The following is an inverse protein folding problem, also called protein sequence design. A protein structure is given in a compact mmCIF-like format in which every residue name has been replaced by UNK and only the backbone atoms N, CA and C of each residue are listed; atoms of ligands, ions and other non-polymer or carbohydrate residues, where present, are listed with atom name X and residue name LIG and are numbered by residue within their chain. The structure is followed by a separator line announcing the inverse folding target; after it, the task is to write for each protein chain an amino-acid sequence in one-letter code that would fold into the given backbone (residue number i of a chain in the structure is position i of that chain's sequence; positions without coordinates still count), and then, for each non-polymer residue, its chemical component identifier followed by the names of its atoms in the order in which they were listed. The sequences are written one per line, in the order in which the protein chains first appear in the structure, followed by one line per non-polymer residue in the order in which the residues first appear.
data_IF_342732932365
#
_entry.id   IF_342732932365
#
_cell.length_a   1.000
_cell.length_b   1.000
_cell.length_c   1.000
_cell.angle_alpha   90.00
_cell.angle_beta   90.00
_cell.angle_gamma   90.00
#
_symmetry.space_group_name_H-M   'P 1'
#
loop_
_entity.id
_entity.type
_entity.pdbx_description
1 polymer ?
#
# COMPACT_ATOMS: atom_id res chain seq x y z
N UNK A 1 8.73 22.65 -6.47
CA UNK A 1 9.49 21.71 -6.59
C UNK A 1 7.92 20.56 -6.61
N UNK A 2 7.10 19.92 -7.56
CA UNK A 2 6.22 18.92 -7.76
C UNK A 2 6.70 17.54 -6.44
N UNK A 3 5.42 17.43 -6.04
CA UNK A 3 5.93 16.21 -4.89
C UNK A 3 4.78 15.63 -4.96
N UNK A 4 4.85 14.09 -5.06
CA UNK A 4 4.28 13.01 -5.25
C UNK A 4 4.43 11.63 -4.05
N UNK A 5 3.35 11.77 -3.37
CA UNK A 5 3.40 10.49 -2.22
C UNK A 5 3.15 9.30 -2.69
N UNK A 6 3.64 8.39 -2.61
CA UNK A 6 3.15 6.63 -3.13
C UNK A 6 3.08 5.76 -1.98
N UNK A 7 1.67 5.64 -1.86
CA UNK A 7 1.29 4.58 -0.76
C UNK A 7 1.50 3.12 -1.26
N UNK A 8 1.70 2.17 -0.61
CA UNK A 8 1.53 1.20 -1.79
C UNK A 8 1.78 -0.25 -0.22
N UNK A 9 1.32 -1.60 -0.87
CA UNK A 9 1.36 -2.88 -0.32
C UNK A 9 2.18 -3.24 -1.40
N UNK A 10 2.70 -4.27 -1.50
CA UNK A 10 2.96 -5.71 -2.18
C UNK A 10 4.26 -6.80 -1.25
N UNK A 11 3.32 -7.82 -2.02
CA UNK A 11 4.09 -9.27 -1.15
C UNK A 11 5.56 -9.33 -2.19
N UNK A 12 4.96 -9.44 -3.32
CA UNK A 12 6.48 -9.82 -4.60
C UNK A 12 7.24 -8.47 -5.52
N UNK A 13 6.77 -7.16 -4.50
CA UNK A 13 7.67 -6.66 -5.80
C UNK A 13 6.84 -5.46 -7.07
N UNK A 14 6.56 -6.58 -7.42
CA UNK A 14 5.32 -6.16 -8.88
C UNK A 14 4.60 -5.13 -8.66
N UNK A 15 4.14 -4.55 -7.59
CA UNK A 15 3.39 -3.55 -7.74
C UNK A 15 4.04 -1.98 -7.37
N UNK A 16 5.82 -2.34 -6.58
CA UNK A 16 6.72 -1.06 -6.78
C UNK A 16 7.30 -1.16 -8.14
N UNK A 17 7.55 -2.15 -9.00
CA UNK A 17 7.89 -2.25 -10.21
C UNK A 17 6.49 -1.70 -10.86
N UNK A 18 5.88 -1.51 -10.81
CA UNK A 18 4.46 -1.09 -11.64
C UNK A 18 4.59 0.59 -11.41
N UNK A 19 4.94 0.53 -10.08
CA UNK A 19 4.71 1.87 -9.77
C UNK A 19 6.08 3.03 -10.73
N UNK A 20 7.14 2.27 -10.45
CA UNK A 20 8.58 2.62 -11.11
C UNK A 20 8.01 2.78 -12.33
N UNK A 21 7.59 2.28 -13.07
CA UNK A 21 7.07 2.36 -14.73
C UNK A 21 6.43 3.34 -14.55
N UNK A 22 5.48 3.63 -13.74
CA UNK A 22 4.30 4.43 -14.40
C UNK A 22 4.79 5.95 -14.01
N UNK A 23 5.36 6.20 -12.52
CA UNK A 23 6.58 7.46 -12.53
C UNK A 23 7.37 7.66 -13.07
N UNK A 24 8.23 7.13 -13.64
CA UNK A 24 9.49 6.96 -14.70
C UNK A 24 9.90 8.39 -15.42
N UNK A 25 8.26 9.21 -16.14
CA UNK A 25 8.77 10.27 -16.26
C UNK A 25 8.48 11.54 -15.47
N UNK A 26 7.83 11.21 -14.48
CA UNK A 26 7.77 12.29 -13.69
C UNK A 26 9.16 11.99 -12.62
N UNK A 27 9.64 11.29 -12.63
CA UNK A 27 11.26 11.29 -11.93
C UNK A 27 12.30 12.21 -12.64
N UNK A 28 12.26 11.72 -14.10
CA UNK A 28 13.09 12.28 -15.00
C UNK A 28 13.04 14.13 -15.31
N UNK A 29 11.58 14.35 -14.80
CA UNK A 29 10.76 15.68 -15.04
C UNK A 29 11.37 16.41 -13.54
N UNK A 30 12.50 15.77 -13.00
CA UNK A 30 12.75 16.81 -11.38
C UNK A 30 11.79 16.83 -10.08
N UNK A 31 10.38 15.95 -10.46
CA UNK A 31 9.37 15.53 -9.63
C UNK A 31 9.80 14.88 -8.45
N UNK A 32 9.45 15.44 -7.41
CA UNK A 32 10.23 14.25 -6.22
C UNK A 32 8.99 13.67 -5.16
N UNK A 33 9.70 12.11 -5.78
CA UNK A 33 8.70 10.93 -5.31
C UNK A 33 9.04 10.33 -4.17
N UNK A 34 8.17 10.91 -2.74
CA UNK A 34 8.29 9.20 -1.76
C UNK A 34 7.74 8.53 -1.63
N UNK A 35 8.11 6.86 -1.70
CA UNK A 35 7.44 5.80 -1.49
C UNK A 35 7.48 5.38 0.08
N UNK A 36 5.86 4.83 0.35
CA UNK A 36 5.69 4.15 1.45
C UNK A 36 5.30 3.02 1.30
N UNK A 37 5.85 2.13 1.95
CA UNK A 37 5.26 0.83 2.21
C UNK A 37 4.18 0.38 3.04
N UNK A 38 3.34 0.13 2.97
CA UNK A 38 2.60 -0.48 3.93
C UNK A 38 3.03 -1.84 4.75
N UNK A 39 3.10 -1.97 6.03
CA UNK A 39 3.66 -2.88 6.40
C UNK A 39 2.38 -3.43 7.41
N UNK A 40 1.90 -5.24 7.45
CA UNK A 40 1.50 -5.28 8.56
C UNK A 40 2.55 -5.70 9.55
N UNK A 41 1.84 -6.03 10.69
CA UNK A 41 2.95 -6.25 11.60
C UNK A 41 3.12 -7.71 11.90
N UNK A 42 2.82 -8.73 10.83
CA UNK A 42 2.63 -9.67 10.62
C UNK A 42 2.79 -10.14 9.26
N UNK A 43 3.57 -10.69 8.40
CA UNK A 43 3.61 -10.18 6.88
C UNK A 43 3.05 -11.97 6.63
N UNK A 44 2.47 -11.59 5.18
CA UNK A 44 1.75 -12.91 4.91
C UNK A 44 2.83 -13.52 3.66
N UNK A 45 2.55 -14.81 4.01
CA UNK A 45 3.62 -15.36 3.30
C UNK A 45 3.90 -15.20 1.44
N UNK A 46 4.89 -15.57 1.09
CA UNK A 46 5.11 -15.30 -0.33
C UNK A 46 6.12 -16.00 -1.19
N UNK A 47 6.37 -16.69 -1.61
CA UNK A 47 4.82 -17.40 -2.67
C UNK A 47 3.76 -17.97 -1.54
N UNK A 48 2.38 -18.04 -2.14
CA UNK A 48 1.26 -18.57 -1.60
C UNK A 48 1.75 -20.15 -1.96
N UNK A 49 0.98 -20.80 -0.66
CA UNK A 49 1.04 -22.35 -1.07
C UNK A 49 -0.37 -22.68 -0.50
N UNK A 50 -0.99 -23.66 -1.54
CA UNK A 50 -2.19 -24.09 -0.80
C UNK A 50 -2.70 -24.96 0.25
N UNK A 51 -2.43 -24.10 1.28
CA UNK A 51 -2.45 -24.42 3.22
C UNK A 51 -3.93 -23.66 3.27
N UNK A 52 -3.76 -23.97 4.70
CA UNK A 52 -5.42 -23.13 5.99
C UNK A 52 -4.51 -22.08 5.47
N UNK A 53 -3.87 -21.22 5.87
CA UNK A 53 -3.27 -20.07 5.71
C UNK A 53 -3.30 -19.09 4.26
N UNK A 54 -3.56 -19.54 3.48
CA UNK A 54 -4.12 -18.93 1.65
C UNK A 54 -5.73 -18.87 2.20
N UNK A 55 -6.30 -19.96 2.27
CA UNK A 55 -7.87 -19.88 2.07
C UNK A 55 -8.48 -19.10 3.20
N UNK A 56 -7.66 -19.11 4.63
CA UNK A 56 -8.14 -18.33 6.01
C UNK A 56 -7.99 -16.87 5.54
N UNK A 57 -7.03 -16.30 4.85
CA UNK A 57 -7.37 -15.04 4.57
C UNK A 57 -8.52 -14.54 3.59
N UNK A 58 -9.43 -15.49 3.29
CA UNK A 58 -10.32 -15.14 2.25
C UNK A 58 -11.56 -14.10 2.85
N UNK A 59 -12.34 -14.67 4.01
CA UNK A 59 -12.99 -14.06 4.94
C UNK A 59 -12.59 -12.73 5.39
N UNK A 60 -11.47 -12.20 5.60
CA UNK A 60 -10.89 -10.92 5.59
C UNK A 60 -10.53 -10.25 4.89
N UNK A 61 -10.12 -10.52 3.83
CA UNK A 61 -10.32 -10.00 2.52
C UNK A 61 -11.49 -9.26 2.13
N UNK A 62 -12.96 -10.01 1.98
CA UNK A 62 -14.05 -10.11 1.07
C UNK A 62 -14.65 -9.21 2.29
N UNK A 63 -14.75 -9.26 3.53
CA UNK A 63 -15.43 -8.60 4.53
C UNK A 63 -14.57 -7.08 4.98
N UNK A 64 -13.32 -7.08 4.41
CA UNK A 64 -12.26 -5.96 4.92
C UNK A 64 -11.97 -6.02 6.49
N UNK A 65 -11.79 -7.18 6.86
CA UNK A 65 -11.22 -7.29 8.18
C UNK A 65 -9.87 -6.80 8.70
N UNK A 66 -10.06 -5.54 9.52
CA UNK A 66 -8.28 -5.34 9.58
C UNK A 66 -7.56 -5.96 10.21
N UNK A 67 -6.61 -5.52 10.19
CA UNK A 67 -5.21 -6.70 10.56
C UNK A 67 -4.39 -4.84 11.28
N UNK A 68 -3.86 -5.14 12.50
CA UNK A 68 -2.52 -4.22 12.88
C UNK A 68 -1.18 -3.97 11.59
N UNK A 69 -1.16 -2.84 11.55
CA UNK A 69 -0.25 -2.24 10.83
C UNK A 69 0.74 -1.53 11.29
N UNK A 70 2.19 -1.30 10.80
CA UNK A 70 3.47 -0.55 11.42
C UNK A 70 2.61 1.14 10.68
N UNK A 71 3.14 1.67 11.95
CA UNK A 71 3.15 3.40 11.45
C UNK A 71 3.58 3.77 10.68
N UNK A 72 3.09 4.51 9.55
CA UNK A 72 3.37 5.13 8.50
C UNK A 72 4.46 5.97 8.53
N UNK A 73 5.49 6.30 8.67
CA UNK A 73 6.53 7.23 8.55
C UNK A 73 6.41 8.46 7.52
N UNK A 74 5.13 9.10 7.21
CA UNK A 74 4.88 9.80 6.50
C UNK A 74 4.82 11.31 7.31
N UNK A 75 5.68 12.40 7.10
CA UNK A 75 5.81 13.84 7.65
C UNK A 75 4.47 14.49 7.39
N UNK A 76 3.18 14.56 8.11
CA UNK A 76 2.07 15.51 7.72
C UNK A 76 2.09 16.38 7.97
N UNK A 77 3.50 17.10 7.64
CA UNK A 77 3.34 18.36 7.34
C UNK A 77 4.07 18.57 6.27
N UNK A 78 4.05 17.86 5.66
CA UNK A 78 4.80 17.42 4.07
C UNK A 78 3.66 17.80 3.27
N UNK A 79 3.09 18.89 1.70
CA UNK A 79 2.55 18.70 1.29
C UNK A 79 2.58 17.62 0.11
N UNK A 80 1.62 17.33 -0.38
CA UNK A 80 2.25 16.51 -1.71
C UNK A 80 1.12 17.39 -2.53
N UNK A 81 1.51 17.23 -4.34
CA UNK A 81 0.56 17.44 -5.22
C UNK A 81 0.10 16.49 -5.97
N UNK A 82 0.46 15.13 -5.69
CA UNK A 82 -0.34 14.09 -5.97
C UNK A 82 -0.23 12.97 -4.94
N UNK A 83 -1.49 11.64 -4.38
CA UNK A 83 -1.26 10.76 -3.79
C UNK A 83 -1.26 9.62 -4.70
N UNK A 84 -0.65 8.75 -4.79
CA UNK A 84 -1.00 7.16 -5.51
C UNK A 84 -1.31 6.17 -4.36
N UNK A 85 -1.84 5.55 -4.41
CA UNK A 85 -2.10 4.54 -3.76
C UNK A 85 -1.87 2.85 -4.78
N UNK A 86 -1.07 2.50 -4.29
CA UNK A 86 -0.74 1.31 -5.34
C UNK A 86 -1.34 -0.29 -4.74
N UNK A 87 -2.29 -0.46 -5.14
CA UNK A 87 -2.81 -1.41 -4.56
C UNK A 87 -2.56 -3.05 -4.99
N UNK A 88 -2.75 -3.77 -4.40
CA UNK A 88 -3.00 -5.32 -4.68
C UNK A 88 -4.44 -5.69 -4.67
N UNK A 89 -4.90 -6.34 -5.20
CA UNK A 89 -5.86 -6.95 -5.01
C UNK A 89 -6.13 -8.48 -4.29
N UNK A 90 -6.61 -9.26 -3.30
CA UNK A 90 -6.86 -10.67 -3.03
C UNK A 90 -8.59 -10.74 -3.15
N UNK A 91 -8.74 -12.25 -3.57
CA UNK A 91 -10.12 -12.44 -4.10
C UNK A 91 -10.97 -11.60 -4.28
N UNK A 92 -10.71 -11.09 -5.46
CA UNK A 92 -11.71 -9.91 -6.20
C UNK A 92 -11.96 -8.61 -5.09
N UNK A 93 -11.00 -8.31 -3.85
CA UNK A 93 -10.91 -7.49 -2.74
C UNK A 93 -9.55 -6.52 -2.99
N UNK A 94 -9.60 -5.26 -1.98
CA UNK A 94 -8.58 -4.93 -1.83
C UNK A 94 -7.44 -5.94 -1.00
N UNK A 95 -6.01 -5.82 -1.05
CA UNK A 95 -5.82 -6.82 0.29
C UNK A 95 -5.89 -6.61 1.60
N UNK A 96 -5.94 -7.28 2.47
CA UNK A 96 -6.23 -6.94 3.96
C UNK A 96 -5.35 -5.90 4.81
N UNK A 97 -3.70 -5.89 4.28
CA UNK A 97 -3.15 -4.46 4.68
C UNK A 97 -3.98 -3.33 3.77
N UNK A 98 -3.75 -3.14 2.78
CA UNK A 98 -4.51 -2.37 2.57
C UNK A 98 -5.97 -1.67 2.69
N UNK A 99 -6.33 -2.55 2.54
CA UNK A 99 -8.39 -2.52 3.81
C UNK A 99 -8.33 -1.78 5.07
N UNK A 100 -6.84 -2.26 5.70
CA UNK A 100 -6.63 -2.11 7.12
C UNK A 100 -6.17 -0.73 7.21
N UNK A 101 -5.36 -0.38 6.71
CA UNK A 101 -4.61 1.34 6.20
C UNK A 101 -5.47 1.92 6.46
N UNK A 102 -6.24 1.88 5.09
CA UNK A 102 -7.50 2.81 4.63
C UNK A 102 -8.65 2.94 6.04
N UNK A 103 -8.28 2.40 7.24
CA UNK A 103 -9.18 2.71 8.41
C UNK A 103 -8.73 3.22 9.02
N UNK A 104 -7.21 3.62 8.61
CA UNK A 104 -6.56 4.15 10.20
C UNK A 104 -6.67 5.97 9.97
N UNK A 105 -5.76 6.53 11.42
CA UNK A 105 -6.05 7.70 11.25
C UNK A 105 -4.61 8.41 10.45
N UNK A 106 -3.93 7.39 10.18
CA UNK A 106 -2.99 8.12 9.39
C UNK A 106 -3.46 8.22 8.07
N UNK A 107 -4.61 7.31 7.33
CA UNK A 107 -4.65 7.35 6.59
C UNK A 107 -5.87 8.33 6.04
N UNK A 108 -7.02 8.75 7.00
CA UNK A 108 -7.71 9.78 7.07
C UNK A 108 -6.72 11.00 7.01
N UNK A 109 -5.87 11.42 7.49
CA UNK A 109 -4.76 12.48 7.98
C UNK A 109 -4.01 12.39 6.96
N UNK A 110 -3.45 11.52 5.51
CA UNK A 110 -2.83 11.75 4.57
C UNK A 110 -4.00 11.97 3.20
N UNK A 111 -4.94 11.10 3.27
CA UNK A 111 -5.86 11.12 2.01
C UNK A 111 -6.81 12.31 2.00
N UNK A 112 -6.73 12.72 2.48
CA UNK A 112 -7.53 14.03 2.77
C UNK A 112 -7.70 14.87 1.24
#
# INVERSE_FOLDING_TARGET
MKKILVIYYTQSGQIKDILNSVLKDAEANSVKIDYVKIEPEQEYPFPWKPTSTFYDVFPESVKSIDIPIKALNVNNSEQYDLIILGLQVWYLSPSVPISSFLKTEDAKNILK
#
